data_IF_788187132270
#
_entry.id   IF_788187132270
#
_cell.length_a   1.000
_cell.length_b   1.000
_cell.length_c   1.000
_cell.angle_alpha   90.00
_cell.angle_beta   90.00
_cell.angle_gamma   90.00
#
_symmetry.space_group_name_H-M   'P 1'
#
loop_
_entity.id
_entity.type
_entity.pdbx_description
1 polymer ?
#
# COMPACT_ATOMS: atom_id res chain seq x y z
N UNK A 1 -22.94 4.44 -32.73
CA UNK A 1 -21.87 4.68 -32.34
C UNK A 1 -21.23 4.38 -30.97
N UNK A 2 -21.14 3.06 -30.66
CA UNK A 2 -21.40 3.35 -29.08
C UNK A 2 -19.57 3.19 -29.29
N UNK A 3 -19.03 4.30 -28.32
CA UNK A 3 -17.73 4.04 -27.42
C UNK A 3 -17.30 2.65 -27.02
N UNK A 4 -16.39 2.07 -27.21
CA UNK A 4 -16.30 0.65 -26.69
C UNK A 4 -15.16 1.33 -25.21
N UNK A 5 -16.07 1.02 -24.24
CA UNK A 5 -15.61 1.55 -23.08
C UNK A 5 -14.26 0.61 -22.90
N UNK A 6 -12.61 1.09 -23.23
CA UNK A 6 -12.01 -0.23 -22.44
C UNK A 6 -12.50 -0.71 -20.93
N UNK A 7 -12.79 -2.23 -21.33
CA UNK A 7 -13.09 -2.53 -20.23
C UNK A 7 -11.75 -2.49 -19.30
N UNK A 8 -11.67 -1.88 -18.35
CA UNK A 8 -10.53 -1.87 -17.45
C UNK A 8 -9.97 -2.95 -17.13
N UNK A 9 -9.34 -3.65 -17.39
CA UNK A 9 -9.03 -4.93 -16.48
C UNK A 9 -8.88 -4.84 -15.15
N UNK A 10 -9.37 -5.80 -14.85
CA UNK A 10 -9.21 -5.60 -13.07
C UNK A 10 -7.99 -6.26 -12.75
N UNK A 11 -7.01 -5.22 -12.68
CA UNK A 11 -5.74 -5.26 -12.63
C UNK A 11 -5.92 -6.03 -10.60
N UNK A 12 -5.32 -7.30 -10.42
CA UNK A 12 -5.11 -7.77 -9.20
C UNK A 12 -4.51 -6.92 -8.09
N UNK A 13 -5.02 -6.98 -6.97
CA UNK A 13 -5.13 -5.78 -5.81
C UNK A 13 -3.71 -5.76 -5.72
N UNK A 14 -2.94 -6.99 -5.60
CA UNK A 14 -1.49 -6.79 -5.61
C UNK A 14 -0.97 -5.98 -6.47
N UNK A 15 -0.94 -5.89 -7.78
CA UNK A 15 -0.17 -4.94 -8.66
C UNK A 15 -0.63 -3.24 -8.54
N UNK A 16 -1.94 -3.16 -8.39
CA UNK A 16 -2.48 -1.58 -8.22
C UNK A 16 -3.47 -2.25 -6.01
N UNK A 17 -2.29 -1.48 -5.18
CA UNK A 17 -3.34 -1.69 -3.91
C UNK A 17 -4.04 -0.28 -3.36
N UNK A 18 -4.54 0.29 -4.66
CA UNK A 18 -5.53 1.66 -5.24
C UNK A 18 -6.88 1.16 -5.78
N UNK A 19 -7.84 2.19 -4.60
CA UNK A 19 -9.06 2.20 -4.99
C UNK A 19 -9.36 2.31 -6.67
N UNK A 20 -10.46 2.31 -7.51
CA UNK A 20 -10.68 2.84 -8.71
C UNK A 20 -10.71 4.32 -8.89
N UNK A 21 -10.86 4.82 -8.38
CA UNK A 21 -10.61 6.57 -7.94
C UNK A 21 -9.26 7.19 -7.86
N UNK A 22 -8.68 6.19 -7.45
CA UNK A 22 -7.43 6.72 -7.25
C UNK A 22 -6.33 6.16 -8.37
N UNK A 23 -6.37 5.72 -8.77
CA UNK A 23 -5.37 5.06 -10.20
C UNK A 23 -4.75 6.17 -10.59
N UNK A 24 -4.90 7.01 -10.84
CA UNK A 24 -4.05 8.60 -11.15
C UNK A 24 -2.94 8.55 -10.68
N UNK A 25 -2.80 7.51 -9.28
CA UNK A 25 -1.14 7.58 -8.48
C UNK A 25 -1.08 6.17 -9.14
N UNK A 26 -0.86 5.59 -10.15
CA UNK A 26 -0.42 4.36 -10.48
C UNK A 26 0.09 4.51 -12.40
N UNK A 27 0.95 4.09 -12.72
CA UNK A 27 1.50 4.19 -14.11
C UNK A 27 0.66 2.92 -14.85
N UNK A 28 0.99 2.85 -16.13
CA UNK A 28 0.03 1.93 -16.75
C UNK A 28 1.04 0.89 -17.58
N UNK A 29 1.49 -0.41 -17.58
CA UNK A 29 2.48 -1.02 -18.30
C UNK A 29 1.72 -2.27 -18.32
N UNK A 30 1.64 -2.18 -19.83
CA UNK A 30 1.16 -3.60 -20.77
C UNK A 30 -0.15 -3.73 -20.16
N UNK A 31 -1.21 -2.42 -20.14
CA UNK A 31 -2.57 -2.45 -19.80
C UNK A 31 -2.97 -2.83 -18.25
N UNK A 32 -1.94 -2.77 -17.68
CA UNK A 32 -2.22 -3.22 -16.02
C UNK A 32 -1.57 -1.68 -15.02
N UNK A 33 -1.94 -1.46 -14.54
CA UNK A 33 -1.82 -0.61 -13.64
C UNK A 33 -0.79 -1.06 -12.64
N UNK A 34 0.61 -0.22 -12.28
CA UNK A 34 1.20 -0.69 -11.12
C UNK A 34 1.41 0.58 -10.13
N UNK A 35 1.26 0.26 -9.02
CA UNK A 35 2.01 1.47 -7.85
C UNK A 35 2.98 2.03 -8.56
N UNK A 36 2.86 3.26 -8.85
CA UNK A 36 4.34 4.27 -8.16
C UNK A 36 5.28 3.87 -7.55
N UNK A 37 4.95 4.15 -6.03
CA UNK A 37 5.82 4.04 -5.06
C UNK A 37 6.27 2.50 -5.12
N UNK A 38 5.79 1.39 -5.38
CA UNK A 38 5.99 0.01 -5.46
C UNK A 38 7.32 -0.19 -6.84
N UNK A 39 6.59 0.34 -8.22
CA UNK A 39 7.60 0.46 -9.22
C UNK A 39 9.11 1.04 -9.18
N UNK A 40 9.07 2.43 -7.75
CA UNK A 40 10.60 2.85 -7.08
C UNK A 40 11.21 2.44 -6.07
N UNK A 41 10.15 1.99 -5.33
CA UNK A 41 10.61 1.31 -4.18
C UNK A 41 11.79 -0.25 -4.20
N UNK A 42 10.59 -0.75 -4.81
CA UNK A 42 11.27 -2.31 -5.22
C UNK A 42 12.83 -2.45 -6.01
N UNK A 43 13.06 -2.05 -6.83
CA UNK A 43 14.24 -2.30 -8.31
C UNK A 43 15.12 -1.55 -7.11
N UNK A 44 15.04 0.16 -6.85
CA UNK A 44 16.37 0.39 -5.61
C UNK A 44 16.19 -0.09 -4.69
N UNK A 45 15.53 -0.79 -3.92
CA UNK A 45 15.97 -1.23 -2.63
C UNK A 45 16.64 -2.34 -2.77
N UNK A 46 16.05 -3.59 -3.72
CA UNK A 46 16.99 -4.74 -4.17
C UNK A 46 18.58 -4.38 -4.59
N UNK A 47 18.79 -2.82 -4.93
CA UNK A 47 19.90 -2.96 -5.33
C UNK A 47 20.78 -1.84 -4.52
N UNK A 48 20.30 -1.78 -3.24
CA UNK A 48 20.55 -1.15 -2.31
C UNK A 48 21.13 -2.10 -1.30
N UNK A 49 19.92 -3.35 -1.27
CA UNK A 49 20.54 -4.50 -0.74
C UNK A 49 21.38 -5.46 -1.27
N UNK A 50 21.90 -5.55 -2.52
CA UNK A 50 22.46 -6.03 -3.02
C UNK A 50 24.00 -5.34 -2.67
N UNK A 51 24.22 -3.64 -2.52
CA UNK A 51 25.36 -2.97 -2.65
C UNK A 51 25.85 -3.27 -1.25
N UNK A 52 25.10 -3.34 -0.23
CA UNK A 52 24.97 -3.48 1.57
C UNK A 52 25.39 -5.06 1.44
N UNK A 53 25.62 -6.14 1.19
CA UNK A 53 25.77 -7.35 1.44
C UNK A 53 26.94 -7.36 0.57
N UNK A 54 27.60 -6.53 -0.91
CA UNK A 54 28.78 -6.39 -0.97
C UNK A 54 29.57 -6.04 -0.27
N UNK A 55 29.30 -4.86 0.32
CA UNK A 55 30.29 -4.17 1.59
C UNK A 55 30.56 -2.90 1.09
N UNK A 56 29.86 -2.50 -0.36
CA UNK A 56 29.84 -1.30 -0.87
C UNK A 56 29.09 -0.12 0.06
N UNK A 57 27.82 -0.92 0.50
CA UNK A 57 27.11 0.28 1.93
C UNK A 57 27.27 -0.51 2.89
N UNK A 58 27.22 0.71 4.20
CA UNK A 58 27.65 0.12 5.37
C UNK A 58 28.35 0.72 6.51
N UNK A 59 27.61 0.95 7.65
CA UNK A 59 28.39 1.86 8.43
C UNK A 59 28.24 1.61 9.58
N UNK A 60 28.39 2.87 10.63
CA UNK A 60 27.71 3.32 12.26
C UNK A 60 26.74 4.22 11.90
N UNK A 61 26.20 4.35 10.73
CA UNK A 61 25.35 4.95 10.24
C UNK A 61 23.59 4.52 10.29
N UNK A 62 24.05 3.45 9.88
CA UNK A 62 22.92 2.62 9.04
C UNK A 62 21.63 2.31 10.48
N UNK A 63 21.73 2.33 11.19
CA UNK A 63 20.80 2.42 12.64
C UNK A 63 20.30 3.76 12.15
N UNK A 64 20.99 4.81 12.30
CA UNK A 64 20.34 6.43 12.00
C UNK A 64 19.74 6.32 10.43
N UNK A 65 20.17 6.29 9.66
CA UNK A 65 19.86 5.56 8.01
C UNK A 65 18.21 4.89 8.14
N UNK A 66 18.04 3.77 9.10
CA UNK A 66 16.86 3.34 8.91
C UNK A 66 15.97 4.05 10.06
N UNK A 67 16.11 4.79 10.86
CA UNK A 67 14.93 5.63 11.59
C UNK A 67 14.87 6.87 10.94
N UNK A 68 15.59 7.67 10.31
CA UNK A 68 15.61 8.54 10.02
C UNK A 68 14.94 8.92 8.48
N UNK A 69 15.64 8.27 7.90
CA UNK A 69 15.71 8.60 6.08
C UNK A 69 14.50 8.24 6.02
N UNK A 70 13.06 7.23 6.59
CA UNK A 70 11.75 7.26 5.99
C UNK A 70 11.00 8.41 6.23
N UNK A 71 11.34 8.81 7.39
CA UNK A 71 10.48 10.10 7.79
C UNK A 71 9.77 11.23 6.68
N UNK A 72 10.26 11.22 5.63
CA UNK A 72 9.71 12.32 4.57
C UNK A 72 8.98 11.62 3.74
N UNK A 73 9.12 10.10 3.61
CA UNK A 73 8.19 9.31 2.88
C UNK A 73 6.90 9.11 3.38
N UNK A 74 7.16 9.01 5.11
CA UNK A 74 5.75 8.80 5.93
C UNK A 74 5.28 9.64 6.16
N UNK A 75 5.92 11.25 6.07
CA UNK A 75 4.99 12.31 6.21
C UNK A 75 4.21 12.54 4.79
N UNK A 76 4.84 12.33 3.54
CA UNK A 76 4.33 12.66 2.81
C UNK A 76 2.50 11.55 2.41
N UNK A 77 3.33 10.43 2.71
CA UNK A 77 2.30 9.16 2.61
C UNK A 77 0.88 9.70 3.58
N UNK A 78 1.04 10.00 4.56
CA UNK A 78 0.33 10.41 5.63
C UNK A 78 -0.40 11.59 5.26
N UNK A 79 0.27 13.08 4.79
CA UNK A 79 -0.36 13.97 4.18
C UNK A 79 -1.06 13.93 3.06
N UNK A 80 -1.31 12.80 1.98
CA UNK A 80 -1.56 12.66 1.15
C UNK A 80 -2.87 11.84 1.29
N UNK A 81 -2.60 10.90 2.09
CA UNK A 81 -4.08 9.51 2.47
C UNK A 81 -5.12 10.88 3.07
N UNK A 82 -4.73 11.60 3.99
CA UNK A 82 -5.53 12.36 5.04
C UNK A 82 -5.94 13.45 4.04
N UNK A 83 -5.63 13.70 2.89
CA UNK A 83 -6.03 14.91 1.80
C UNK A 83 -5.41 16.34 2.31
N UNK A 84 -4.45 16.12 2.86
CA UNK A 84 -3.65 17.55 3.19
C UNK A 84 -3.13 18.15 2.82
N UNK A 85 -2.39 17.24 1.73
CA UNK A 85 -1.62 17.68 0.34
C UNK A 85 -2.05 17.54 -1.23
N UNK A 86 -2.18 17.76 -2.06
CA UNK A 86 -2.37 17.22 -3.11
C UNK A 86 -1.20 16.31 -3.71
N UNK A 87 -1.56 15.42 -4.36
CA UNK A 87 -1.00 14.44 -5.25
C UNK A 87 0.32 15.10 -6.05
N UNK A 88 1.29 14.57 -5.98
CA UNK A 88 2.74 15.08 -6.80
C UNK A 88 3.07 13.90 -7.30
N UNK A 89 3.09 13.53 -8.62
CA UNK A 89 4.02 12.26 -8.60
C UNK A 89 5.44 12.36 -8.81
N UNK A 90 6.01 13.95 -8.81
CA UNK A 90 7.40 14.01 -8.53
C UNK A 90 7.91 14.05 -7.24
N UNK A 91 6.75 14.66 -6.63
CA UNK A 91 7.11 14.33 -5.01
C UNK A 91 7.25 12.96 -4.62
N UNK A 92 5.93 12.74 -5.27
CA UNK A 92 5.65 10.79 -4.76
C UNK A 92 7.31 9.97 -5.17
N UNK A 93 7.56 10.08 -6.15
CA UNK A 93 8.76 9.50 -6.80
C UNK A 93 10.01 9.79 -5.94
N UNK A 94 10.45 11.10 -5.88
CA UNK A 94 11.26 11.54 -5.02
C UNK A 94 11.67 11.20 -3.54
N UNK A 95 10.80 11.06 -3.10
CA UNK A 95 10.31 10.53 -1.41
C UNK A 95 10.82 9.26 -1.40
N UNK A 96 9.83 8.27 -2.19
CA UNK A 96 9.89 6.82 -2.47
C UNK A 96 11.69 6.45 -2.63
N UNK A 97 11.84 7.19 -3.70
CA UNK A 97 13.24 6.41 -4.06
C UNK A 97 14.63 6.87 -2.86
N UNK A 98 14.12 8.06 -2.21
CA UNK A 98 15.01 8.03 -0.62
C UNK A 98 14.78 6.66 -0.30
N UNK A 99 13.13 6.82 0.31
CA UNK A 99 13.33 5.66 1.06
C UNK A 99 13.88 4.43 0.39
N UNK A 100 13.86 3.87 -0.45
CA UNK A 100 14.84 2.29 -0.54
C UNK A 100 15.78 2.34 -0.44
N UNK A 101 16.90 3.18 0.18
CA UNK A 101 17.80 3.10 0.72
C UNK A 101 17.70 2.21 2.37
N UNK A 102 16.95 2.97 3.26
CA UNK A 102 16.39 2.83 4.73
C UNK A 102 15.76 0.77 4.09
N UNK A 103 15.02 0.70 3.48
CA UNK A 103 14.37 -0.45 2.99
C UNK A 103 14.93 -1.56 2.49
N UNK A 104 16.35 -0.98 1.32
CA UNK A 104 17.33 -1.91 1.35
C UNK A 104 18.49 -2.15 1.96
N UNK A 105 18.60 -1.60 3.01
CA UNK A 105 19.77 -1.89 4.36
C UNK A 105 18.62 -2.96 5.17
N UNK A 106 17.52 -2.42 5.28
CA UNK A 106 16.57 -3.43 6.33
C UNK A 106 16.32 -4.95 5.45
N UNK A 107 16.63 -4.83 4.17
CA UNK A 107 16.19 -6.11 3.45
C UNK A 107 17.96 -7.14 3.41
N UNK A 108 18.63 -6.26 3.31
CA UNK A 108 20.42 -6.69 3.66
C UNK A 108 19.89 -7.63 4.42
N UNK A 109 20.12 -6.51 5.67
CA UNK A 109 20.19 -7.15 7.17
C UNK A 109 19.26 -8.30 7.45
N UNK A 110 17.74 -8.41 7.37
CA UNK A 110 17.24 -9.83 7.20
C UNK A 110 17.52 -10.64 6.48
N UNK A 111 18.42 -10.84 5.58
CA UNK A 111 19.37 -11.87 4.69
C UNK A 111 20.14 -12.61 5.47
N UNK A 112 20.71 -11.80 6.30
CA UNK A 112 21.55 -12.42 7.27
C UNK A 112 21.19 -12.60 8.78
N UNK A 113 20.65 -11.90 9.59
CA UNK A 113 19.69 -11.39 10.44
C UNK A 113 18.43 -11.68 10.51
N UNK A 114 17.67 -12.98 10.43
CA UNK A 114 16.27 -12.74 10.32
C UNK A 114 15.36 -11.77 11.67
N UNK A 115 14.76 -11.14 11.40
CA UNK A 115 14.04 -10.69 12.38
C UNK A 115 15.21 -9.33 13.09
N UNK A 116 16.34 -8.92 12.23
CA UNK A 116 17.18 -8.01 13.15
C UNK A 116 16.23 -7.24 13.51
N UNK A 117 16.61 -6.74 15.32
CA UNK A 117 15.95 -5.77 15.61
C UNK A 117 15.53 -4.76 15.69
N UNK A 118 16.53 -3.56 14.86
CA UNK A 118 16.34 -2.61 14.46
C UNK A 118 15.67 -1.62 12.96
N UNK A 119 15.23 -2.78 12.44
CA UNK A 119 15.10 -3.03 10.88
C UNK A 119 13.78 -3.39 11.24
N UNK A 120 13.62 -4.43 11.99
CA UNK A 120 11.90 -5.04 12.37
C UNK A 120 11.34 -4.14 12.85
N UNK A 121 11.98 -3.54 14.02
CA UNK A 121 10.98 -1.91 14.93
C UNK A 121 10.83 -1.17 14.03
N UNK A 122 11.80 -0.48 13.07
CA UNK A 122 11.52 0.56 12.28
C UNK A 122 10.52 0.46 11.13
N UNK A 123 10.18 -1.21 11.06
CA UNK A 123 9.21 -1.70 9.86
C UNK A 123 7.85 -1.73 10.01
N UNK A 124 7.64 -2.10 11.66
CA UNK A 124 6.82 -2.03 12.56
C UNK A 124 6.18 -0.50 13.05
N UNK A 125 6.81 0.35 13.24
CA UNK A 125 6.30 1.57 13.26
C UNK A 125 6.01 2.04 12.39
N UNK A 126 6.83 2.62 11.39
CA UNK A 126 6.49 3.39 10.31
C UNK A 126 5.17 2.51 9.70
N UNK A 127 5.22 0.63 9.11
CA UNK A 127 4.11 0.21 8.55
C UNK A 127 2.80 0.89 9.76
N UNK A 128 2.65 0.74 10.50
CA UNK A 128 1.36 0.92 11.67
C UNK A 128 1.01 2.25 11.50
N UNK A 129 2.44 3.36 10.99
CA UNK A 129 1.66 4.75 11.27
C UNK A 129 0.82 4.61 9.27
N UNK A 130 1.68 4.26 8.34
CA UNK A 130 1.01 4.33 7.17
C UNK A 130 0.00 3.48 7.26
N UNK A 131 -0.19 2.09 7.71
CA UNK A 131 -1.42 1.55 7.77
C UNK A 131 -2.53 2.19 8.84
N UNK A 132 -2.60 2.95 9.86
CA UNK A 132 -3.44 4.18 10.03
C UNK A 132 -3.94 4.56 9.42
N UNK A 133 -3.18 5.65 8.71
CA UNK A 133 -3.78 6.03 7.75
C UNK A 133 -4.17 6.15 6.72
N UNK A 134 -3.75 4.70 6.40
CA UNK A 134 -4.87 4.36 5.20
C UNK A 134 -6.07 3.78 5.67
N UNK A 135 -6.09 3.20 6.55
CA UNK A 135 -7.82 2.87 7.26
C UNK A 135 -8.53 3.64 7.30
N UNK A 136 -8.09 5.09 7.69
CA UNK A 136 -8.67 6.06 8.41
C UNK A 136 -9.09 6.80 6.85
N UNK A 137 -8.30 6.31 5.56
CA UNK A 137 -8.85 7.01 4.01
C UNK A 137 -9.78 6.15 3.75
N UNK A 138 -9.36 4.57 3.92
CA UNK A 138 -10.41 3.58 3.19
C UNK A 138 -12.11 3.73 4.31
N UNK A 139 -11.94 4.12 5.37
CA UNK A 139 -13.06 4.09 6.01
C UNK A 139 -13.89 5.48 5.74
N UNK A 140 -13.31 6.46 5.41
CA UNK A 140 -14.02 7.90 4.62
C UNK A 140 -14.38 7.46 3.46
N UNK A 141 -13.35 6.75 2.51
CA UNK A 141 -14.21 6.44 1.50
C UNK A 141 -14.88 5.63 0.71
N UNK A 142 -15.26 4.55 2.06
CA UNK A 142 -15.94 3.52 1.67
C UNK A 142 -17.47 3.96 1.06
N UNK A 143 -18.63 4.56 2.03
CA UNK A 143 -19.63 5.22 1.45
C UNK A 143 -19.48 5.94 -0.40
N UNK A 144 -18.77 5.95 -0.13
CA UNK A 144 -18.66 6.65 -2.01
C UNK A 144 -18.56 6.03 -2.77
N UNK A 145 -17.18 5.03 -3.14
CA UNK A 145 -17.34 4.11 -3.88
C UNK A 145 -18.43 2.93 -4.25
N UNK A 146 -19.24 2.63 -3.07
CA UNK A 146 -20.06 1.81 -2.99
C UNK A 146 -21.49 2.41 -2.92
N UNK A 147 -22.10 3.15 -3.40
CA UNK A 147 -23.43 4.12 -3.22
C UNK A 147 -24.15 2.61 -2.97
N UNK A 148 -24.92 2.84 -1.68
CA UNK A 148 -25.78 1.33 -1.38
C UNK A 148 -24.91 -0.01 -0.88
N UNK A 149 -24.23 -0.02 -0.30
CA UNK A 149 -23.78 -1.38 0.20
C UNK A 149 -24.17 -1.76 1.22
N UNK A 150 -24.68 -0.74 1.85
CA UNK A 150 -25.26 -1.11 3.00
C UNK A 150 -26.61 -1.81 3.22
N UNK A 151 -27.39 -1.54 1.98
CA UNK A 151 -28.72 -1.65 1.28
C UNK A 151 -28.30 -3.29 1.02
N UNK A 152 -27.05 -3.49 -0.10
CA UNK A 152 -27.16 -4.55 -0.27
C UNK A 152 -26.53 -5.15 0.49
N UNK A 153 -25.88 -5.06 0.96
CA UNK A 153 -25.32 -5.90 2.35
C UNK A 153 -26.58 -6.41 3.08
N UNK A 154 -27.65 -5.80 3.84
CA UNK A 154 -28.86 -5.64 4.54
C UNK A 154 -29.91 -6.82 3.75
N UNK A 155 -29.85 -6.84 2.25
CA UNK A 155 -30.22 -7.59 1.09
C UNK A 155 -29.80 -9.17 1.72
N UNK A 156 -28.53 -9.03 1.39
CA UNK A 156 -27.56 -10.25 1.55
C UNK A 156 -28.16 -11.02 2.67
N UNK A 157 -27.83 -10.32 3.99
CA UNK A 157 -28.40 -10.65 5.59
C UNK A 157 -29.30 -11.23 5.75
N UNK A 158 -30.47 -10.32 5.21
CA UNK A 158 -31.49 -11.65 5.30
C UNK A 158 -31.94 -12.02 4.46
N UNK A 159 -31.48 -12.52 3.09
CA UNK A 159 -31.23 -13.32 2.52
C UNK A 159 -30.64 -14.75 3.67
N UNK A 160 -29.30 -14.54 4.22
CA UNK A 160 -28.76 -15.42 4.70
C UNK A 160 -29.26 -15.67 5.52
N UNK A 161 -30.17 -14.87 6.40
CA UNK A 161 -31.17 -15.64 8.08
C UNK A 161 -32.11 -16.15 7.67
N UNK A 162 -32.96 -16.16 5.98
CA UNK A 162 -33.53 -16.81 5.88
C UNK A 162 -33.61 -18.04 5.65
N UNK A 163 -32.53 -18.10 5.17
CA UNK A 163 -32.04 -19.60 4.65
C UNK A 163 -31.75 -20.61 5.82
N UNK A 164 -30.99 -19.49 6.43
CA UNK A 164 -30.65 -20.10 8.42
C UNK A 164 -32.15 -20.66 8.99
N UNK A 165 -33.29 -19.77 8.66
CA UNK A 165 -34.73 -20.06 9.40
C UNK A 165 -34.84 -21.22 8.60
N UNK A 166 -35.13 -21.14 7.71
CA UNK A 166 -35.59 -22.95 6.83
C UNK A 166 -35.00 -23.63 7.06
N UNK A 167 -33.53 -23.93 7.30
CA UNK A 167 -32.47 -25.26 7.46
C UNK A 167 -32.59 -25.47 9.38
N UNK A 168 -33.08 -24.23 9.80
CA UNK A 168 -33.07 -25.00 10.98
C UNK A 168 -34.41 -25.17 11.43
N UNK A 169 -35.90 -25.28 10.77
CA UNK A 169 -36.98 -26.02 10.52
C UNK A 169 -37.89 -24.37 11.62
N UNK A 170 -37.36 -23.35 11.74
CA UNK A 170 -38.37 -22.33 12.03
C UNK A 170 -39.43 -22.12 11.48
N UNK A 171 -39.10 -22.05 9.96
CA UNK A 171 -40.60 -21.73 9.27
C UNK A 171 -41.05 -22.86 8.40
N UNK A 172 -41.12 -24.42 9.36
CA UNK A 172 -42.30 -25.45 8.64
C UNK A 172 -43.18 -25.56 9.24
#
# INVERSE_FOLDING_TARGET
MQRTGAAGLDTPMWLAHHHRSERHKCVTIAGRHVCRRCLVLYPLSVVVAVASLAGWLGGSLDVWVLWLVPIPLVIDWVAEHLAWVRHSPRRQVAVTALAAWPFGLALARHAVDPFETHATAAILLYGAICLGSWLVCTYRQMPAEMPGWEHDFEREEAAREARLRELAGFDS
#
